data_IF_884187839637
#
_entry.id   IF_884187839637
#
_cell.length_a   1.000
_cell.length_b   1.000
_cell.length_c   1.000
_cell.angle_alpha   90.00
_cell.angle_beta   90.00
_cell.angle_gamma   90.00
#
_symmetry.space_group_name_H-M   'P 1'
#
loop_
_entity.id
_entity.type
_entity.pdbx_description
1 polymer ?
2 non-polymer ?
3 non-polymer ?
4 non-polymer ?
5 water ?
#
# COMPACT_ATOMS: atom_id res chain seq x y z
N UNK A 13 -15.00 21.86 3.61
CA UNK A 13 -13.74 21.23 3.08
C UNK A 13 -14.06 19.94 2.33
N UNK A 14 -13.49 19.80 1.12
CA UNK A 14 -13.55 18.55 0.36
C UNK A 14 -12.13 18.16 -0.06
N UNK A 15 -11.82 16.86 0.09
CA UNK A 15 -10.53 16.31 -0.33
C UNK A 15 -10.74 15.57 -1.65
N UNK A 16 -10.01 15.99 -2.70
CA UNK A 16 -10.09 15.34 -4.00
C UNK A 16 -8.82 14.51 -4.17
N UNK A 17 -8.93 13.22 -3.92
CA UNK A 17 -7.77 12.35 -4.11
C UNK A 17 -7.78 11.78 -5.52
N UNK A 18 -6.63 11.86 -6.18
CA UNK A 18 -6.51 11.33 -7.54
C UNK A 18 -6.35 9.81 -7.46
N UNK A 19 -7.30 9.09 -8.03
CA UNK A 19 -7.25 7.63 -8.08
C UNK A 19 -7.82 7.12 -9.40
N UNK A 20 -7.02 7.33 -10.46
CA UNK A 20 -7.39 6.96 -11.82
C UNK A 20 -6.96 5.51 -12.03
N UNK A 21 -7.97 4.62 -12.10
CA UNK A 21 -7.75 3.20 -12.24
C UNK A 21 -9.12 2.55 -12.49
N UNK A 22 -9.13 1.50 -13.32
CA UNK A 22 -10.37 0.78 -13.54
C UNK A 22 -10.78 0.06 -12.26
N UNK A 23 -9.79 -0.50 -11.55
CA UNK A 23 -10.07 -1.16 -10.28
C UNK A 23 -9.20 -0.53 -9.21
N UNK A 24 -9.69 -0.52 -7.96
CA UNK A 24 -9.01 0.22 -6.91
C UNK A 24 -7.74 -0.49 -6.43
N UNK A 25 -6.67 0.30 -6.24
CA UNK A 25 -5.49 -0.24 -5.58
C UNK A 25 -5.67 -0.24 -4.06
N UNK A 26 -4.79 -0.96 -3.35
CA UNK A 26 -4.75 -0.86 -1.90
C UNK A 26 -4.34 0.55 -1.46
N UNK A 27 -3.54 1.26 -2.28
CA UNK A 27 -3.22 2.64 -1.92
C UNK A 27 -4.48 3.49 -1.75
N UNK A 28 -5.38 3.45 -2.74
CA UNK A 28 -6.58 4.29 -2.64
C UNK A 28 -7.49 3.77 -1.52
N UNK A 29 -7.60 2.45 -1.34
CA UNK A 29 -8.46 1.92 -0.28
C UNK A 29 -7.94 2.38 1.09
N UNK A 30 -6.62 2.34 1.29
CA UNK A 30 -6.05 2.84 2.53
C UNK A 30 -6.36 4.33 2.72
N UNK A 31 -6.15 5.12 1.66
CA UNK A 31 -6.41 6.56 1.72
C UNK A 31 -7.88 6.78 2.14
N UNK A 32 -8.80 6.02 1.55
CA UNK A 32 -10.22 6.17 1.89
C UNK A 32 -10.44 5.87 3.38
N UNK A 33 -9.78 4.83 3.90
CA UNK A 33 -10.01 4.45 5.29
C UNK A 33 -9.50 5.50 6.25
N UNK A 34 -8.33 6.09 5.94
CA UNK A 34 -7.82 7.17 6.75
C UNK A 34 -8.71 8.42 6.66
N UNK A 35 -9.18 8.77 5.45
CA UNK A 35 -10.14 9.87 5.32
C UNK A 35 -11.37 9.66 6.21
N UNK A 36 -11.96 8.47 6.19
CA UNK A 36 -13.14 8.19 6.99
C UNK A 36 -12.83 8.30 8.48
N UNK A 37 -11.65 7.85 8.90
CA UNK A 37 -11.32 7.82 10.32
C UNK A 37 -11.19 9.24 10.84
N UNK A 38 -10.88 10.21 9.97
CA UNK A 38 -10.63 11.58 10.39
C UNK A 38 -11.77 12.51 10.00
N UNK A 39 -12.91 11.94 9.60
CA UNK A 39 -14.12 12.70 9.26
C UNK A 39 -13.89 13.64 8.08
N UNK A 40 -13.09 13.21 7.10
CA UNK A 40 -12.81 14.05 5.94
C UNK A 40 -13.72 13.61 4.79
N UNK A 41 -14.51 14.56 4.28
CA UNK A 41 -15.31 14.31 3.07
C UNK A 41 -14.38 14.28 1.85
N UNK A 42 -14.57 13.29 0.96
CA UNK A 42 -13.60 13.10 -0.10
C UNK A 42 -14.29 12.57 -1.34
N UNK A 43 -13.61 12.78 -2.47
CA UNK A 43 -14.02 12.22 -3.75
C UNK A 43 -12.76 11.57 -4.32
N UNK A 44 -12.90 10.38 -4.92
CA UNK A 44 -11.77 9.78 -5.64
C UNK A 44 -11.86 10.21 -7.10
N UNK A 45 -10.97 11.11 -7.51
CA UNK A 45 -11.03 11.65 -8.87
C UNK A 45 -10.55 10.58 -9.84
N UNK A 46 -11.38 10.30 -10.87
CA UNK A 46 -10.94 9.43 -11.94
C UNK A 46 -11.23 7.97 -11.67
N UNK A 47 -11.94 7.65 -10.60
CA UNK A 47 -12.25 6.28 -10.26
C UNK A 47 -12.91 5.60 -11.47
N UNK A 48 -12.48 4.36 -11.79
CA UNK A 48 -13.10 3.61 -12.88
C UNK A 48 -12.47 3.86 -14.26
N UNK A 49 -11.62 4.90 -14.37
CA UNK A 49 -11.03 5.24 -15.66
C UNK A 49 -9.64 4.63 -15.78
N UNK A 50 -9.18 4.42 -17.02
CA UNK A 50 -7.86 3.87 -17.26
C UNK A 50 -6.79 4.95 -17.15
N UNK A 51 -5.65 4.62 -16.53
CA UNK A 51 -4.54 5.54 -16.40
C UNK A 51 -3.81 5.72 -17.74
N UNK A 52 -3.55 6.98 -18.09
CA UNK A 52 -2.83 7.31 -19.31
C UNK A 52 -1.77 8.38 -19.01
N UNK A 53 -1.35 8.49 -17.74
CA UNK A 53 -0.53 9.61 -17.30
C UNK A 53 0.96 9.35 -17.46
N UNK A 54 1.32 8.16 -17.96
CA UNK A 54 2.70 7.80 -18.31
C UNK A 54 3.30 6.85 -17.27
N UNK A 55 4.43 6.21 -17.62
CA UNK A 55 5.16 5.36 -16.70
C UNK A 55 6.00 6.27 -15.80
N UNK A 56 5.40 6.67 -14.66
CA UNK A 56 5.97 7.68 -13.78
C UNK A 56 7.35 7.25 -13.26
N UNK A 57 7.54 5.93 -13.09
CA UNK A 57 8.74 5.34 -12.54
C UNK A 57 9.98 5.73 -13.35
N UNK A 58 9.94 5.49 -14.67
CA UNK A 58 11.13 5.63 -15.51
C UNK A 58 11.13 6.96 -16.26
N UNK A 59 10.01 7.71 -16.16
CA UNK A 59 9.79 8.94 -16.91
C UNK A 59 8.74 9.78 -16.19
N UNK A 60 8.87 11.11 -16.26
CA UNK A 60 7.86 11.96 -15.65
C UNK A 60 6.61 12.03 -16.55
N UNK A 61 5.51 12.52 -15.96
CA UNK A 61 4.23 12.68 -16.64
C UNK A 61 3.20 13.21 -15.63
N UNK A 62 1.95 12.74 -15.73
CA UNK A 62 0.95 13.04 -14.72
C UNK A 62 -0.06 14.11 -15.15
N UNK A 63 0.08 14.67 -16.37
CA UNK A 63 -0.87 15.65 -16.90
C UNK A 63 -2.31 15.17 -16.81
N UNK A 64 -2.53 13.85 -16.95
CA UNK A 64 -3.89 13.30 -16.90
C UNK A 64 -4.53 13.57 -15.53
N UNK A 65 -3.71 13.70 -14.48
CA UNK A 65 -4.25 14.02 -13.17
C UNK A 65 -4.95 15.38 -13.19
N UNK A 66 -4.30 16.35 -13.85
CA UNK A 66 -4.83 17.70 -14.03
C UNK A 66 -6.15 17.64 -14.82
N UNK A 67 -6.15 16.89 -15.94
CA UNK A 67 -7.34 16.83 -16.78
C UNK A 67 -8.53 16.19 -16.06
N UNK A 68 -8.30 15.13 -15.28
CA UNK A 68 -9.36 14.50 -14.50
C UNK A 68 -9.82 15.43 -13.37
N UNK A 69 -8.88 16.16 -12.76
CA UNK A 69 -9.22 17.12 -11.70
C UNK A 69 -10.17 18.19 -12.27
N UNK A 70 -9.84 18.67 -13.49
CA UNK A 70 -10.66 19.70 -14.12
C UNK A 70 -12.09 19.22 -14.32
N UNK A 71 -12.28 17.99 -14.84
CA UNK A 71 -13.62 17.41 -14.94
C UNK A 71 -14.33 17.31 -13.59
N UNK A 72 -13.61 16.84 -12.57
CA UNK A 72 -14.21 16.78 -11.24
C UNK A 72 -14.69 18.16 -10.78
N UNK A 73 -13.91 19.21 -11.03
CA UNK A 73 -14.25 20.55 -10.56
C UNK A 73 -15.56 21.03 -11.20
N UNK A 74 -15.93 20.51 -12.38
CA UNK A 74 -17.18 20.88 -13.02
C UNK A 74 -18.39 20.43 -12.19
N UNK A 75 -18.23 19.41 -11.32
CA UNK A 75 -19.29 18.97 -10.41
C UNK A 75 -19.37 19.83 -9.15
N UNK A 76 -18.37 20.67 -8.89
CA UNK A 76 -18.26 21.38 -7.61
C UNK A 76 -18.42 22.87 -7.89
N UNK A 77 -19.64 23.37 -7.82
CA UNK A 77 -19.88 24.68 -8.39
C UNK A 77 -19.53 25.77 -7.38
N UNK A 78 -19.54 25.45 -6.09
CA UNK A 78 -19.29 26.49 -5.10
C UNK A 78 -17.79 26.64 -4.83
N UNK A 79 -17.44 27.84 -4.36
CA UNK A 79 -16.04 28.20 -4.16
C UNK A 79 -15.59 27.71 -2.78
N UNK A 80 -15.40 26.41 -2.64
CA UNK A 80 -15.08 25.87 -1.32
C UNK A 80 -13.59 25.53 -1.27
N UNK A 81 -13.10 25.35 -0.05
CA UNK A 81 -11.70 24.97 0.14
C UNK A 81 -11.57 23.51 -0.23
N UNK A 82 -10.55 23.21 -1.05
CA UNK A 82 -10.35 21.83 -1.48
C UNK A 82 -8.88 21.44 -1.27
N UNK A 83 -8.66 20.19 -0.89
CA UNK A 83 -7.31 19.61 -0.92
C UNK A 83 -7.27 18.71 -2.14
N UNK A 84 -6.18 18.77 -2.91
CA UNK A 84 -6.01 17.89 -4.05
C UNK A 84 -4.74 17.11 -3.75
N UNK A 85 -4.82 15.78 -3.82
CA UNK A 85 -3.66 15.01 -3.38
C UNK A 85 -3.59 13.66 -4.10
N UNK A 86 -2.35 13.17 -4.15
CA UNK A 86 -2.07 11.78 -4.48
C UNK A 86 -2.81 10.88 -3.52
N UNK A 87 -3.08 9.62 -3.93
CA UNK A 87 -3.71 8.66 -3.01
C UNK A 87 -2.92 7.37 -2.88
N UNK A 88 -2.04 7.07 -3.84
CA UNK A 88 -1.46 5.73 -3.81
C UNK A 88 -0.48 5.56 -2.66
N UNK A 89 0.13 6.68 -2.27
CA UNK A 89 1.25 6.72 -1.34
C UNK A 89 1.06 7.86 -0.33
N UNK A 90 -0.19 8.10 0.07
CA UNK A 90 -0.49 9.24 0.92
C UNK A 90 -1.71 8.96 1.81
N UNK A 91 -1.65 9.40 3.08
CA UNK A 91 -2.79 9.30 3.99
C UNK A 91 -2.92 10.56 4.83
N UNK A 92 -4.17 10.95 5.17
CA UNK A 92 -4.41 12.00 6.18
C UNK A 92 -4.31 11.42 7.57
N UNK A 93 -3.81 12.23 8.52
CA UNK A 93 -3.62 11.80 9.90
C UNK A 93 -4.37 12.74 10.84
N UNK A 94 -5.13 13.67 10.26
CA UNK A 94 -5.98 14.51 11.09
C UNK A 94 -7.21 14.95 10.31
N UNK A 95 -8.08 15.74 10.98
CA UNK A 95 -9.38 16.05 10.41
C UNK A 95 -9.49 17.48 9.90
N UNK A 96 -10.73 17.88 9.49
CA UNK A 96 -10.95 19.16 8.84
C UNK A 96 -10.66 20.38 9.71
N UNK A 97 -10.90 20.28 11.03
CA UNK A 97 -10.68 21.42 11.92
C UNK A 97 -9.21 21.82 11.92
N UNK A 98 -8.32 20.84 12.11
CA UNK A 98 -6.88 21.11 12.08
C UNK A 98 -6.48 21.66 10.71
N UNK A 99 -7.01 21.08 9.63
CA UNK A 99 -6.65 21.52 8.28
C UNK A 99 -7.05 22.99 8.03
N UNK A 100 -8.29 23.32 8.40
CA UNK A 100 -8.84 24.66 8.18
C UNK A 100 -8.04 25.66 8.99
N UNK A 101 -7.70 25.32 10.25
CA UNK A 101 -6.95 26.25 11.09
C UNK A 101 -5.56 26.49 10.52
N UNK A 102 -4.89 25.41 10.08
CA UNK A 102 -3.57 25.56 9.50
C UNK A 102 -3.59 26.42 8.24
N UNK A 103 -4.56 26.16 7.36
CA UNK A 103 -4.67 26.90 6.11
C UNK A 103 -4.79 28.39 6.41
N UNK A 104 -5.67 28.75 7.35
CA UNK A 104 -5.92 30.16 7.66
C UNK A 104 -4.63 30.82 8.17
N UNK A 105 -3.90 30.08 9.01
CA UNK A 105 -2.67 30.59 9.57
C UNK A 105 -1.61 30.69 8.49
N UNK A 106 -1.51 29.69 7.60
CA UNK A 106 -0.43 29.70 6.63
C UNK A 106 -0.61 30.82 5.60
N UNK A 107 -1.86 31.12 5.22
CA UNK A 107 -2.13 32.05 4.12
C UNK A 107 -3.36 32.90 4.43
N UNK A 108 -3.19 34.01 5.19
CA UNK A 108 -4.28 34.96 5.42
C UNK A 108 -4.90 35.50 4.14
N UNK A 109 -4.13 35.57 3.05
CA UNK A 109 -4.65 36.06 1.77
C UNK A 109 -5.17 34.94 0.87
N UNK A 110 -5.41 33.75 1.44
CA UNK A 110 -6.12 32.68 0.76
C UNK A 110 -5.45 32.26 -0.55
N UNK A 111 -4.13 32.10 -0.52
CA UNK A 111 -3.39 31.60 -1.68
C UNK A 111 -3.56 30.08 -1.80
N UNK A 112 -3.06 29.49 -2.90
CA UNK A 112 -3.00 28.05 -2.96
C UNK A 112 -1.72 27.57 -2.27
N UNK A 113 -1.84 26.64 -1.30
CA UNK A 113 -0.66 26.18 -0.60
C UNK A 113 -0.22 24.85 -1.21
N UNK A 114 1.05 24.75 -1.64
CA UNK A 114 1.60 23.48 -2.10
C UNK A 114 2.56 22.90 -1.07
N UNK A 115 2.67 21.56 -1.06
CA UNK A 115 3.72 20.89 -0.33
C UNK A 115 5.10 21.42 -0.74
N UNK A 116 6.00 21.45 0.26
CA UNK A 116 7.42 21.65 0.00
C UNK A 116 8.11 20.28 -0.07
N UNK A 117 9.38 20.28 -0.51
CA UNK A 117 10.21 19.09 -0.51
C UNK A 117 11.69 19.48 -0.61
N UNK A 118 12.59 18.47 -0.55
CA UNK A 118 14.03 18.69 -0.51
C UNK A 118 14.63 19.00 -1.88
N UNK A 119 14.01 18.51 -2.98
CA UNK A 119 14.70 18.50 -4.27
C UNK A 119 13.94 19.30 -5.33
N UNK A 120 14.71 19.90 -6.24
CA UNK A 120 14.18 20.72 -7.32
C UNK A 120 14.13 19.88 -8.59
N UNK A 121 12.92 19.44 -8.99
CA UNK A 121 12.80 18.54 -10.12
C UNK A 121 11.48 18.79 -10.84
N UNK A 122 11.31 18.48 -12.16
CA UNK A 122 12.37 17.87 -13.00
C UNK A 122 13.41 18.77 -13.68
N UNK A 123 13.37 20.06 -13.37
CA UNK A 123 14.18 21.06 -14.07
C UNK A 123 15.14 21.73 -13.09
N UNK A 124 16.39 21.25 -13.06
CA UNK A 124 17.42 21.69 -12.13
C UNK A 124 17.70 23.19 -12.31
N UNK A 125 17.42 23.73 -13.51
CA UNK A 125 17.71 25.13 -13.73
C UNK A 125 16.76 26.04 -12.95
N UNK A 126 15.72 25.49 -12.31
CA UNK A 126 14.81 26.33 -11.54
C UNK A 126 15.39 26.71 -10.17
N UNK A 127 16.47 26.01 -9.75
CA UNK A 127 17.08 26.21 -8.44
C UNK A 127 17.22 27.70 -8.16
N UNK A 128 17.86 28.44 -9.09
CA UNK A 128 18.20 29.83 -8.81
C UNK A 128 17.00 30.77 -8.92
N UNK A 129 15.84 30.25 -9.36
CA UNK A 129 14.62 31.03 -9.52
C UNK A 129 13.69 30.91 -8.32
N UNK A 130 13.97 29.94 -7.43
CA UNK A 130 13.17 29.77 -6.23
C UNK A 130 13.53 30.83 -5.19
N UNK A 131 12.56 31.29 -4.38
CA UNK A 131 12.86 32.18 -3.24
C UNK A 131 13.88 31.56 -2.30
N UNK A 132 14.82 32.39 -1.81
CA UNK A 132 15.82 31.97 -0.85
C UNK A 132 15.18 31.81 0.52
N UNK A 133 15.45 30.68 1.18
CA UNK A 133 14.82 30.41 2.47
C UNK A 133 15.80 29.69 3.38
N UNK A 134 15.62 29.88 4.69
CA UNK A 134 16.50 29.28 5.66
C UNK A 134 15.88 27.97 6.14
N UNK A 135 15.70 27.02 5.22
CA UNK A 135 15.23 25.68 5.48
C UNK A 135 15.72 24.82 4.32
N UNK A 136 15.90 23.53 4.58
CA UNK A 136 16.16 22.58 3.50
C UNK A 136 14.90 22.27 2.68
N UNK A 137 13.71 22.57 3.20
CA UNK A 137 12.47 22.27 2.48
C UNK A 137 12.16 23.41 1.49
N UNK A 138 12.97 23.50 0.42
CA UNK A 138 12.99 24.71 -0.40
C UNK A 138 12.01 24.69 -1.59
N UNK A 139 11.62 23.51 -2.07
CA UNK A 139 11.05 23.43 -3.42
C UNK A 139 9.63 22.89 -3.39
N UNK A 140 8.91 23.03 -4.52
CA UNK A 140 7.52 22.59 -4.63
C UNK A 140 7.42 21.09 -4.90
N UNK A 141 6.45 20.43 -4.25
CA UNK A 141 6.06 19.06 -4.59
C UNK A 141 4.57 19.09 -4.94
N UNK A 142 4.18 18.57 -6.12
CA UNK A 142 2.82 18.78 -6.63
C UNK A 142 1.84 17.69 -6.19
N UNK A 143 2.29 16.78 -5.32
CA UNK A 143 1.56 15.63 -4.80
C UNK A 143 0.48 16.00 -3.76
N UNK A 144 0.51 17.23 -3.24
CA UNK A 144 -0.54 17.66 -2.32
C UNK A 144 -0.62 19.17 -2.33
N UNK A 145 -1.83 19.72 -2.42
CA UNK A 145 -1.97 21.16 -2.33
C UNK A 145 -3.39 21.49 -1.85
N UNK A 146 -3.60 22.75 -1.43
CA UNK A 146 -4.89 23.14 -0.89
C UNK A 146 -5.21 24.60 -1.22
N UNK A 147 -6.45 24.87 -1.63
CA UNK A 147 -6.87 26.25 -1.84
C UNK A 147 -8.33 26.29 -2.29
N UNK A 148 -8.80 27.51 -2.62
CA UNK A 148 -10.18 27.67 -3.08
C UNK A 148 -10.37 27.06 -4.47
N UNK A 149 -11.52 26.40 -4.64
CA UNK A 149 -11.92 25.75 -5.87
C UNK A 149 -11.72 26.69 -7.06
N UNK A 150 -12.16 27.94 -6.93
CA UNK A 150 -12.07 28.81 -8.11
C UNK A 150 -10.63 29.15 -8.48
N UNK A 151 -9.77 29.33 -7.49
CA UNK A 151 -8.37 29.62 -7.76
C UNK A 151 -7.71 28.45 -8.49
N UNK A 152 -8.00 27.23 -8.02
CA UNK A 152 -7.38 26.06 -8.62
C UNK A 152 -7.92 25.90 -10.04
N UNK A 153 -9.23 26.09 -10.20
CA UNK A 153 -9.90 25.97 -11.49
C UNK A 153 -9.22 26.91 -12.49
N UNK A 154 -9.00 28.16 -12.07
CA UNK A 154 -8.43 29.17 -12.96
C UNK A 154 -7.06 28.72 -13.47
N UNK A 155 -6.27 28.07 -12.61
CA UNK A 155 -4.93 27.63 -13.01
C UNK A 155 -4.95 26.52 -14.07
N UNK A 156 -5.99 25.69 -14.11
CA UNK A 156 -5.95 24.46 -14.91
C UNK A 156 -6.99 24.46 -16.04
N UNK A 157 -7.74 25.56 -16.18
CA UNK A 157 -9.01 25.51 -16.89
C UNK A 157 -8.83 25.17 -18.37
N UNK A 158 -7.65 25.43 -18.93
CA UNK A 158 -7.41 25.13 -20.34
C UNK A 158 -6.95 23.68 -20.54
N UNK A 159 -6.77 22.92 -19.45
CA UNK A 159 -6.33 21.54 -19.58
C UNK A 159 -4.86 21.44 -20.00
N UNK A 160 -4.33 20.22 -20.03
CA UNK A 160 -2.96 19.92 -20.44
C UNK A 160 -2.96 18.62 -21.22
N UNK A 161 -1.79 18.17 -21.71
CA UNK A 161 -1.76 16.86 -22.35
C UNK A 161 -1.63 15.83 -21.24
N UNK A 162 -2.26 14.67 -21.41
CA UNK A 162 -2.20 13.54 -20.48
C UNK A 162 -0.76 13.21 -20.06
N UNK A 163 0.19 13.41 -20.96
CA UNK A 163 1.56 13.00 -20.68
C UNK A 163 2.46 14.19 -20.35
N UNK A 164 1.89 15.40 -20.27
CA UNK A 164 2.62 16.55 -19.76
C UNK A 164 3.02 16.27 -18.32
N UNK A 165 3.96 17.08 -17.82
CA UNK A 165 4.53 16.84 -16.51
C UNK A 165 3.85 17.77 -15.50
N UNK A 166 3.04 17.22 -14.58
CA UNK A 166 2.27 18.08 -13.67
C UNK A 166 3.18 18.73 -12.63
N UNK A 167 4.25 18.03 -12.23
CA UNK A 167 5.23 18.60 -11.31
C UNK A 167 5.85 19.88 -11.88
N UNK A 168 6.26 19.82 -13.16
CA UNK A 168 6.84 20.99 -13.80
C UNK A 168 5.80 22.09 -13.99
N UNK A 169 4.57 21.72 -14.34
CA UNK A 169 3.49 22.67 -14.56
C UNK A 169 3.33 23.55 -13.31
N UNK A 170 3.26 22.90 -12.15
CA UNK A 170 2.99 23.67 -10.94
C UNK A 170 4.24 24.39 -10.44
N UNK A 171 5.41 23.81 -10.69
CA UNK A 171 6.65 24.47 -10.32
C UNK A 171 6.73 25.84 -11.03
N UNK A 172 6.41 25.82 -12.34
CA UNK A 172 6.48 27.03 -13.15
C UNK A 172 5.46 28.07 -12.66
N UNK A 173 4.24 27.62 -12.40
CA UNK A 173 3.21 28.48 -11.84
C UNK A 173 3.67 29.13 -10.55
N UNK A 174 4.35 28.37 -9.67
CA UNK A 174 4.81 28.96 -8.42
C UNK A 174 5.81 30.08 -8.69
N UNK A 175 6.77 29.79 -9.59
CA UNK A 175 7.93 30.65 -9.77
C UNK A 175 7.52 31.93 -10.50
N UNK A 176 6.50 31.81 -11.36
CA UNK A 176 6.24 32.87 -12.30
C UNK A 176 5.10 33.76 -11.84
N UNK A 177 4.26 33.27 -10.90
CA UNK A 177 3.08 34.00 -10.46
C UNK A 177 3.20 34.31 -8.97
N UNK A 178 2.13 34.87 -8.42
CA UNK A 178 2.05 35.07 -6.98
C UNK A 178 0.88 34.27 -6.40
N UNK A 179 0.46 33.21 -7.09
CA UNK A 179 -0.76 32.50 -6.72
C UNK A 179 -0.54 31.42 -5.66
N UNK A 180 0.72 30.96 -5.52
CA UNK A 180 1.07 29.79 -4.71
C UNK A 180 2.05 30.17 -3.61
N UNK A 181 1.83 29.60 -2.42
CA UNK A 181 2.80 29.63 -1.36
C UNK A 181 3.20 28.18 -1.00
N UNK A 182 4.43 27.99 -0.52
CA UNK A 182 4.87 26.66 -0.13
C UNK A 182 4.73 26.47 1.37
N UNK A 183 4.39 25.23 1.78
CA UNK A 183 4.26 24.88 3.19
C UNK A 183 5.63 24.48 3.73
N UNK A 184 6.50 25.48 3.93
CA UNK A 184 7.89 25.23 4.32
C UNK A 184 7.99 24.51 5.66
N UNK A 185 7.01 24.74 6.57
CA UNK A 185 7.10 24.16 7.91
C UNK A 185 6.39 22.80 8.00
N UNK A 186 6.01 22.20 6.86
CA UNK A 186 5.39 20.87 6.91
C UNK A 186 4.21 20.85 7.90
N UNK A 187 3.29 21.85 7.81
CA UNK A 187 2.15 21.93 8.70
C UNK A 187 1.00 21.09 8.13
N UNK A 188 0.73 21.31 6.82
CA UNK A 188 -0.34 20.57 6.15
C UNK A 188 0.20 19.30 5.49
N UNK A 189 1.40 19.41 4.89
CA UNK A 189 1.86 18.34 4.02
C UNK A 189 3.29 17.93 4.39
N UNK A 190 3.56 16.62 4.29
CA UNK A 190 4.92 16.12 4.48
C UNK A 190 5.32 15.25 3.29
N UNK A 191 6.24 15.76 2.46
CA UNK A 191 6.94 14.93 1.49
C UNK A 191 8.05 14.20 2.24
N UNK A 192 7.85 12.89 2.41
CA UNK A 192 8.66 12.13 3.35
C UNK A 192 10.03 11.74 2.79
N UNK A 193 10.21 11.84 1.46
CA UNK A 193 11.42 11.27 0.82
C UNK A 193 12.70 11.93 1.35
N UNK A 194 13.63 11.09 1.85
CA UNK A 194 14.92 11.52 2.37
C UNK A 194 14.77 12.43 3.60
N UNK A 195 13.61 12.37 4.29
CA UNK A 195 13.43 13.09 5.53
C UNK A 195 13.28 12.13 6.71
N UNK A 196 13.68 10.87 6.53
CA UNK A 196 13.57 9.87 7.59
C UNK A 196 14.02 10.39 8.95
N UNK A 197 15.18 11.07 9.03
CA UNK A 197 15.65 11.33 10.39
C UNK A 197 14.91 12.51 11.02
N UNK A 198 14.09 13.22 10.22
CA UNK A 198 13.28 14.32 10.74
C UNK A 198 12.05 13.78 11.46
N UNK A 199 11.63 12.56 11.13
CA UNK A 199 10.27 12.10 11.43
C UNK A 199 10.26 10.96 12.46
N UNK A 200 9.27 11.03 13.37
CA UNK A 200 9.00 9.95 14.30
C UNK A 200 7.48 9.71 14.34
N UNK A 201 7.07 8.51 14.74
CA UNK A 201 5.66 8.29 15.05
C UNK A 201 5.45 8.58 16.54
N UNK A 202 4.46 9.42 16.86
CA UNK A 202 4.15 9.72 18.26
C UNK A 202 2.66 10.06 18.38
N UNK A 203 1.98 9.40 19.33
CA UNK A 203 0.55 9.63 19.57
C UNK A 203 -0.26 9.66 18.28
N UNK A 204 -0.07 8.62 17.47
CA UNK A 204 -0.86 8.36 16.28
C UNK A 204 -0.60 9.43 15.22
N UNK A 205 0.58 10.07 15.27
CA UNK A 205 0.90 11.12 14.28
C UNK A 205 2.36 11.02 13.86
N UNK A 206 2.67 11.66 12.73
CA UNK A 206 4.06 11.98 12.41
C UNK A 206 4.40 13.30 13.09
N UNK A 207 5.52 13.28 13.81
CA UNK A 207 6.12 14.48 14.32
C UNK A 207 7.40 14.74 13.52
N UNK A 208 7.47 15.95 12.93
CA UNK A 208 8.66 16.40 12.24
C UNK A 208 9.46 17.26 13.23
N UNK A 209 10.60 16.77 13.65
CA UNK A 209 11.39 17.49 14.65
C UNK A 209 12.22 18.61 14.04
N UNK A 210 12.40 18.56 12.70
CA UNK A 210 13.14 19.63 12.05
C UNK A 210 12.29 20.91 12.00
N UNK A 211 11.01 20.76 11.63
CA UNK A 211 10.09 21.88 11.49
C UNK A 211 9.35 22.16 12.79
N UNK A 212 9.33 21.19 13.72
CA UNK A 212 8.47 21.25 14.91
C UNK A 212 7.01 21.32 14.49
N UNK A 213 6.56 20.29 13.79
CA UNK A 213 5.19 20.25 13.29
C UNK A 213 4.67 18.83 13.31
N UNK A 214 3.34 18.73 13.21
CA UNK A 214 2.69 17.46 13.00
C UNK A 214 1.96 17.52 11.66
N UNK A 215 2.61 17.18 10.52
CA UNK A 215 1.97 17.33 9.20
C UNK A 215 0.68 16.53 9.11
N UNK A 216 -0.34 17.15 8.52
CA UNK A 216 -1.60 16.42 8.40
C UNK A 216 -1.51 15.29 7.38
N UNK A 217 -1.01 15.59 6.17
CA UNK A 217 -0.97 14.59 5.10
C UNK A 217 0.45 13.99 5.01
N UNK A 218 0.55 12.67 5.22
CA UNK A 218 1.80 11.93 5.14
C UNK A 218 1.95 11.35 3.73
N UNK A 219 2.92 11.92 2.97
CA UNK A 219 3.12 11.57 1.58
C UNK A 219 4.44 10.81 1.45
N UNK A 220 4.34 9.50 1.16
CA UNK A 220 5.55 8.69 0.93
C UNK A 220 6.00 8.83 -0.53
N UNK A 221 6.40 10.05 -0.93
CA UNK A 221 6.67 10.34 -2.33
C UNK A 221 7.92 9.56 -2.76
N UNK A 222 7.97 9.19 -4.04
CA UNK A 222 9.10 8.42 -4.56
C UNK A 222 9.33 7.14 -3.74
N UNK A 223 10.59 6.79 -3.45
CA UNK A 223 10.94 5.62 -2.65
C UNK A 223 10.46 5.68 -1.21
N UNK A 224 9.95 6.84 -0.76
CA UNK A 224 9.43 6.87 0.60
C UNK A 224 8.11 6.11 0.80
N UNK A 225 7.57 5.48 -0.24
CA UNK A 225 6.47 4.55 -0.07
C UNK A 225 6.82 3.52 1.01
N UNK A 226 8.11 3.07 1.02
CA UNK A 226 8.54 2.05 1.97
C UNK A 226 8.41 2.59 3.39
N UNK A 227 8.81 3.86 3.58
CA UNK A 227 8.75 4.47 4.91
C UNK A 227 7.29 4.66 5.39
N UNK A 228 6.42 5.13 4.50
CA UNK A 228 5.00 5.28 4.87
C UNK A 228 4.38 3.92 5.20
N UNK A 229 4.68 2.91 4.37
CA UNK A 229 4.18 1.55 4.59
C UNK A 229 4.63 1.05 5.97
N UNK A 230 5.85 1.43 6.38
CA UNK A 230 6.43 1.02 7.66
C UNK A 230 5.67 1.69 8.81
N UNK A 231 5.42 2.99 8.67
CA UNK A 231 4.76 3.73 9.74
C UNK A 231 3.29 3.33 9.92
N UNK A 232 2.68 2.88 8.83
CA UNK A 232 1.29 2.43 8.81
C UNK A 232 1.03 1.41 9.93
N UNK A 233 1.94 0.44 10.10
CA UNK A 233 1.81 -0.55 11.15
C UNK A 233 1.74 0.02 12.56
N UNK A 234 2.10 1.30 12.74
CA UNK A 234 2.12 1.91 14.07
C UNK A 234 0.98 2.90 14.25
N UNK A 235 0.25 3.19 13.16
CA UNK A 235 -0.89 4.10 13.23
C UNK A 235 -2.16 3.30 13.52
N UNK A 236 -3.23 4.06 13.85
CA UNK A 236 -4.55 3.49 14.14
C UNK A 236 -5.62 4.28 13.39
N UNK A 237 -6.58 3.57 12.83
CA UNK A 237 -7.81 4.21 12.37
C UNK A 237 -8.96 3.92 13.33
N UNK A 238 -8.73 2.97 14.25
CA UNK A 238 -9.71 2.62 15.27
C UNK A 238 -8.96 1.99 16.44
N UNK A 239 -9.54 1.95 17.66
CA UNK A 239 -8.87 1.27 18.79
C UNK A 239 -8.67 -0.22 18.50
N UNK A 240 -7.55 -0.76 18.99
CA UNK A 240 -7.29 -2.18 19.08
C UNK A 240 -8.44 -2.80 19.89
N UNK A 241 -8.98 -3.92 19.42
CA UNK A 241 -9.77 -4.71 20.35
C UNK A 241 -8.87 -5.77 20.97
N UNK A 242 -8.60 -5.59 22.25
CA UNK A 242 -7.61 -6.44 22.89
C UNK A 242 -8.16 -7.84 23.12
N UNK A 243 -9.46 -8.04 22.90
CA UNK A 243 -10.04 -9.34 23.23
C UNK A 243 -10.10 -10.22 21.98
N UNK A 244 -9.68 -9.68 20.82
CA UNK A 244 -9.78 -10.40 19.55
C UNK A 244 -9.08 -11.75 19.60
N UNK A 245 -8.05 -11.84 20.44
CA UNK A 245 -7.25 -13.05 20.45
C UNK A 245 -7.41 -13.82 21.75
N UNK A 246 -8.27 -13.33 22.67
CA UNK A 246 -8.25 -13.87 24.02
C UNK A 246 -8.55 -15.37 23.95
N UNK A 247 -9.51 -15.76 23.09
CA UNK A 247 -9.58 -17.13 22.56
C UNK A 247 -8.90 -17.18 21.19
N UNK A 248 -7.92 -18.07 21.05
CA UNK A 248 -7.15 -18.26 19.81
C UNK A 248 -7.76 -19.30 18.88
N UNK A 249 -9.09 -19.50 18.93
CA UNK A 249 -9.80 -20.55 18.16
C UNK A 249 -10.93 -19.92 17.34
N UNK A 250 -10.71 -19.84 16.03
CA UNK A 250 -11.47 -18.92 15.22
C UNK A 250 -12.37 -19.77 14.35
N UNK A 251 -13.64 -19.37 14.20
CA UNK A 251 -14.52 -20.12 13.32
C UNK A 251 -15.44 -19.14 12.59
N UNK A 252 -15.49 -19.25 11.26
CA UNK A 252 -16.32 -18.36 10.47
C UNK A 252 -17.74 -18.92 10.52
N UNK A 253 -18.72 -18.01 10.62
CA UNK A 253 -20.16 -18.29 10.59
C UNK A 253 -20.52 -19.00 9.28
N UNK A 254 -19.96 -18.47 8.19
CA UNK A 254 -20.31 -18.89 6.83
C UNK A 254 -18.99 -18.88 6.04
N UNK A 255 -18.54 -20.04 5.55
CA UNK A 255 -17.19 -20.12 4.99
C UNK A 255 -17.22 -19.75 3.50
N UNK A 256 -16.53 -18.68 3.07
CA UNK A 256 -16.38 -18.40 1.64
C UNK A 256 -15.52 -19.53 1.06
N UNK A 257 -15.65 -19.72 -0.25
CA UNK A 257 -14.93 -20.81 -0.91
C UNK A 257 -13.45 -20.43 -1.07
N UNK A 258 -12.53 -21.33 -0.66
CA UNK A 258 -11.10 -21.08 -0.75
C UNK A 258 -10.47 -22.09 -1.72
N UNK A 259 -9.70 -21.59 -2.71
CA UNK A 259 -8.93 -22.39 -3.66
C UNK A 259 -7.53 -22.62 -3.07
N UNK A 260 -7.23 -23.86 -2.67
CA UNK A 260 -5.91 -24.16 -2.14
C UNK A 260 -5.00 -24.45 -3.33
N UNK A 261 -3.94 -23.66 -3.50
CA UNK A 261 -2.99 -23.83 -4.60
C UNK A 261 -1.69 -24.32 -3.95
N UNK A 262 -1.44 -25.63 -4.05
CA UNK A 262 -0.30 -26.25 -3.36
C UNK A 262 0.88 -26.37 -4.33
N UNK A 263 2.01 -25.79 -3.96
CA UNK A 263 3.18 -25.86 -4.82
C UNK A 263 4.10 -26.92 -4.24
N UNK A 264 4.23 -28.04 -4.96
CA UNK A 264 4.86 -29.22 -4.38
C UNK A 264 6.03 -29.68 -5.26
N UNK A 265 6.85 -30.59 -4.69
CA UNK A 265 7.91 -31.23 -5.46
C UNK A 265 7.98 -32.70 -5.04
N UNK A 266 7.32 -33.56 -5.81
CA UNK A 266 7.24 -34.97 -5.44
C UNK A 266 8.62 -35.65 -5.51
N UNK A 267 9.64 -34.95 -6.02
CA UNK A 267 10.98 -35.51 -5.97
C UNK A 267 11.37 -35.73 -4.51
N UNK A 268 10.97 -34.81 -3.63
CA UNK A 268 11.23 -34.92 -2.21
C UNK A 268 10.03 -35.60 -1.55
N UNK A 269 9.97 -36.92 -1.66
CA UNK A 269 8.78 -37.68 -1.34
C UNK A 269 8.40 -37.52 0.13
N UNK A 270 9.38 -37.56 1.03
CA UNK A 270 9.06 -37.47 2.44
C UNK A 270 8.61 -36.06 2.83
N UNK A 271 9.18 -35.03 2.17
CA UNK A 271 8.76 -33.67 2.47
C UNK A 271 7.32 -33.46 1.99
N UNK A 272 7.01 -34.00 0.81
CA UNK A 272 5.68 -33.92 0.23
C UNK A 272 4.63 -34.57 1.13
N UNK A 273 4.90 -35.80 1.60
CA UNK A 273 3.92 -36.50 2.41
C UNK A 273 3.63 -35.72 3.69
N UNK A 274 4.69 -35.18 4.32
CA UNK A 274 4.55 -34.47 5.57
C UNK A 274 3.75 -33.18 5.37
N UNK A 275 4.07 -32.46 4.30
CA UNK A 275 3.34 -31.25 3.94
C UNK A 275 1.85 -31.55 3.72
N UNK A 276 1.54 -32.54 2.89
CA UNK A 276 0.16 -32.84 2.52
C UNK A 276 -0.66 -33.26 3.74
N UNK A 277 -0.02 -33.98 4.65
CA UNK A 277 -0.65 -34.39 5.91
C UNK A 277 -1.06 -33.16 6.75
N UNK A 278 -0.18 -32.17 6.85
CA UNK A 278 -0.51 -30.96 7.60
C UNK A 278 -1.63 -30.18 6.89
N UNK A 279 -1.54 -30.09 5.56
CA UNK A 279 -2.53 -29.34 4.80
C UNK A 279 -3.91 -29.98 4.98
N UNK A 280 -3.95 -31.32 4.88
CA UNK A 280 -5.19 -32.07 5.09
C UNK A 280 -5.80 -31.84 6.48
N UNK A 281 -5.00 -31.36 7.46
CA UNK A 281 -5.47 -31.12 8.80
C UNK A 281 -5.95 -29.69 9.04
N UNK A 282 -5.77 -28.82 8.05
CA UNK A 282 -6.33 -27.48 8.14
C UNK A 282 -7.84 -27.63 8.06
N UNK A 283 -8.55 -27.10 9.07
CA UNK A 283 -9.99 -27.31 9.20
C UNK A 283 -10.72 -26.25 8.36
N UNK A 284 -11.27 -26.67 7.23
CA UNK A 284 -12.05 -25.76 6.42
C UNK A 284 -12.90 -26.60 5.48
N UNK A 285 -14.19 -26.30 5.45
CA UNK A 285 -15.13 -27.11 4.69
C UNK A 285 -15.22 -26.71 3.22
N UNK A 286 -15.32 -25.40 2.93
CA UNK A 286 -15.70 -24.96 1.61
C UNK A 286 -14.45 -24.68 0.77
N UNK A 287 -13.89 -25.70 0.11
CA UNK A 287 -12.59 -25.52 -0.53
C UNK A 287 -12.47 -26.38 -1.78
N UNK A 288 -11.50 -26.04 -2.61
CA UNK A 288 -11.06 -26.88 -3.72
C UNK A 288 -9.53 -26.86 -3.69
N UNK A 289 -8.93 -28.02 -3.99
CA UNK A 289 -7.49 -28.23 -3.84
C UNK A 289 -6.89 -28.55 -5.20
N UNK A 290 -5.82 -27.81 -5.55
CA UNK A 290 -5.01 -28.06 -6.73
C UNK A 290 -3.57 -28.29 -6.30
N UNK A 291 -2.94 -29.33 -6.87
CA UNK A 291 -1.52 -29.58 -6.65
C UNK A 291 -0.77 -29.22 -7.91
N UNK A 292 0.28 -28.42 -7.74
CA UNK A 292 1.09 -27.92 -8.84
C UNK A 292 2.49 -28.43 -8.56
N UNK A 293 2.87 -29.51 -9.26
CA UNK A 293 4.11 -30.22 -8.98
C UNK A 293 5.20 -29.79 -9.95
N UNK A 294 6.37 -29.48 -9.40
CA UNK A 294 7.57 -29.13 -10.16
C UNK A 294 8.04 -30.35 -10.96
N UNK A 295 7.98 -31.54 -10.35
CA UNK A 295 8.44 -32.79 -10.95
C UNK A 295 7.56 -33.22 -12.14
N UNK A 296 8.16 -33.99 -13.06
CA UNK A 296 7.48 -34.51 -14.24
C UNK A 296 7.02 -35.94 -14.03
N UNK A 297 7.63 -36.65 -13.06
CA UNK A 297 7.29 -38.03 -12.74
C UNK A 297 5.88 -38.36 -13.25
N UNK A 305 -2.51 -38.78 -5.65
CA UNK A 305 -3.07 -38.43 -6.99
C UNK A 305 -4.47 -39.02 -7.11
N UNK A 306 -4.73 -40.05 -6.31
CA UNK A 306 -6.06 -40.61 -6.14
C UNK A 306 -6.82 -39.71 -5.15
N UNK A 307 -6.10 -39.24 -4.12
CA UNK A 307 -6.63 -38.37 -3.07
C UNK A 307 -6.73 -36.94 -3.59
N UNK A 308 -6.00 -36.65 -4.67
CA UNK A 308 -5.87 -35.32 -5.22
C UNK A 308 -6.13 -35.36 -6.72
N UNK A 309 -7.41 -35.38 -7.15
CA UNK A 309 -7.75 -35.33 -8.57
C UNK A 309 -7.10 -34.20 -9.36
N UNK A 310 -7.06 -32.98 -8.79
CA UNK A 310 -6.54 -31.82 -9.51
C UNK A 310 -5.03 -31.76 -9.34
N UNK A 311 -4.33 -32.51 -10.18
CA UNK A 311 -2.89 -32.71 -10.04
C UNK A 311 -2.23 -32.29 -11.36
N UNK A 312 -1.20 -31.43 -11.27
CA UNK A 312 -0.61 -30.86 -12.47
C UNK A 312 0.89 -30.98 -12.30
N UNK A 313 1.59 -31.30 -13.39
CA UNK A 313 2.97 -31.71 -13.28
C UNK A 313 3.85 -30.80 -14.16
N UNK A 314 5.13 -30.73 -13.82
CA UNK A 314 6.08 -29.88 -14.53
C UNK A 314 5.80 -28.38 -14.37
N UNK A 315 5.29 -27.95 -13.20
CA UNK A 315 4.89 -26.56 -13.01
C UNK A 315 6.02 -25.79 -12.34
N UNK A 316 6.45 -24.67 -12.95
CA UNK A 316 7.61 -23.96 -12.44
C UNK A 316 7.27 -22.51 -12.10
N UNK A 317 6.00 -22.12 -12.27
CA UNK A 317 5.56 -20.76 -12.01
C UNK A 317 4.28 -20.84 -11.17
N UNK A 318 3.88 -19.73 -10.53
CA UNK A 318 2.57 -19.69 -9.92
C UNK A 318 1.50 -19.61 -11.00
N UNK A 319 0.39 -20.33 -10.80
CA UNK A 319 -0.69 -20.51 -11.76
C UNK A 319 -1.95 -19.85 -11.22
N UNK A 320 -2.59 -19.03 -12.06
CA UNK A 320 -3.79 -18.34 -11.63
C UNK A 320 -5.00 -18.68 -12.48
N UNK A 321 -4.79 -19.33 -13.64
CA UNK A 321 -5.90 -19.54 -14.57
C UNK A 321 -6.96 -20.49 -14.02
N UNK A 322 -6.55 -21.54 -13.29
CA UNK A 322 -7.51 -22.46 -12.70
C UNK A 322 -8.39 -21.72 -11.70
N UNK A 323 -7.76 -20.89 -10.86
CA UNK A 323 -8.52 -20.06 -9.93
C UNK A 323 -9.51 -19.15 -10.68
N UNK A 324 -9.05 -18.51 -11.77
CA UNK A 324 -9.88 -17.52 -12.45
C UNK A 324 -11.14 -18.20 -12.99
N UNK A 325 -10.99 -19.46 -13.43
CA UNK A 325 -12.09 -20.21 -14.02
C UNK A 325 -12.99 -20.76 -12.93
N UNK A 326 -12.50 -20.80 -11.69
CA UNK A 326 -13.31 -21.31 -10.58
C UNK A 326 -14.23 -20.22 -10.05
N UNK A 327 -15.07 -20.60 -9.08
CA UNK A 327 -15.97 -19.73 -8.33
C UNK A 327 -15.43 -19.45 -6.92
N UNK A 328 -14.15 -19.75 -6.67
CA UNK A 328 -13.53 -19.47 -5.38
C UNK A 328 -13.44 -17.97 -5.10
N UNK A 329 -13.49 -17.60 -3.82
CA UNK A 329 -13.46 -16.22 -3.37
C UNK A 329 -12.06 -15.82 -2.89
N UNK A 330 -11.23 -16.82 -2.57
CA UNK A 330 -9.87 -16.56 -2.09
C UNK A 330 -8.92 -17.58 -2.72
N UNK A 331 -7.68 -17.15 -2.95
CA UNK A 331 -6.61 -18.03 -3.41
C UNK A 331 -5.62 -18.19 -2.25
N UNK A 332 -5.36 -19.44 -1.86
CA UNK A 332 -4.52 -19.69 -0.70
C UNK A 332 -3.29 -20.44 -1.23
N UNK A 333 -2.18 -19.72 -1.32
CA UNK A 333 -0.95 -20.26 -1.89
C UNK A 333 -0.17 -20.92 -0.75
N UNK A 334 0.19 -22.21 -0.93
CA UNK A 334 0.97 -22.90 0.08
C UNK A 334 2.13 -23.60 -0.61
N UNK A 335 3.36 -23.33 -0.13
CA UNK A 335 4.57 -23.99 -0.62
C UNK A 335 4.93 -25.15 0.31
N UNK A 336 5.48 -26.23 -0.29
CA UNK A 336 5.78 -27.50 0.37
C UNK A 336 6.67 -27.37 1.61
N UNK A 337 7.59 -26.40 1.61
CA UNK A 337 8.48 -26.24 2.75
C UNK A 337 7.87 -25.46 3.91
N UNK A 338 6.59 -25.09 3.81
CA UNK A 338 5.93 -24.39 4.90
C UNK A 338 4.92 -25.34 5.57
N UNK A 339 5.16 -25.57 6.85
CA UNK A 339 4.39 -26.53 7.64
C UNK A 339 3.46 -25.76 8.56
N UNK A 340 2.15 -25.85 8.28
CA UNK A 340 1.16 -25.13 9.07
C UNK A 340 0.71 -26.04 10.22
N UNK A 341 0.75 -25.52 11.44
CA UNK A 341 0.34 -26.31 12.60
C UNK A 341 -0.98 -25.81 13.21
N UNK A 342 -1.39 -24.58 12.89
CA UNK A 342 -2.59 -24.00 13.52
C UNK A 342 -3.81 -24.34 12.66
N UNK A 343 -4.69 -25.23 13.16
CA UNK A 343 -5.67 -25.89 12.31
C UNK A 343 -6.75 -24.91 11.87
N UNK A 344 -6.98 -23.85 12.66
CA UNK A 344 -8.06 -22.91 12.35
C UNK A 344 -7.50 -21.68 11.62
N UNK A 345 -6.32 -21.81 11.01
CA UNK A 345 -5.62 -20.64 10.49
C UNK A 345 -6.42 -19.93 9.39
N UNK A 346 -7.16 -20.68 8.58
CA UNK A 346 -7.89 -20.07 7.47
C UNK A 346 -9.03 -19.19 7.99
N UNK A 347 -9.73 -19.67 9.04
CA UNK A 347 -10.75 -18.84 9.68
C UNK A 347 -10.11 -17.54 10.18
N UNK A 348 -8.97 -17.68 10.88
CA UNK A 348 -8.28 -16.53 11.42
C UNK A 348 -7.89 -15.53 10.32
N UNK A 349 -7.29 -16.02 9.22
CA UNK A 349 -6.81 -15.12 8.17
C UNK A 349 -7.98 -14.43 7.46
N UNK A 350 -9.04 -15.19 7.15
CA UNK A 350 -10.15 -14.58 6.42
C UNK A 350 -10.78 -13.42 7.20
N UNK A 351 -10.85 -13.56 8.53
CA UNK A 351 -11.36 -12.48 9.36
C UNK A 351 -10.55 -11.19 9.23
N UNK A 352 -9.32 -11.25 8.72
CA UNK A 352 -8.54 -10.03 8.60
C UNK A 352 -8.69 -9.39 7.21
N UNK A 353 -9.43 -10.05 6.30
CA UNK A 353 -9.50 -9.53 4.94
C UNK A 353 -10.65 -8.51 4.85
N UNK A 354 -10.28 -7.23 4.68
CA UNK A 354 -11.22 -6.12 4.59
C UNK A 354 -10.48 -4.90 4.09
N UNK A 355 -11.21 -4.00 3.41
CA UNK A 355 -10.61 -2.75 2.95
C UNK A 355 -9.32 -3.02 2.18
N UNK A 356 -8.21 -2.34 2.60
CA UNK A 356 -6.93 -2.43 1.91
C UNK A 356 -6.11 -3.65 2.37
N UNK A 357 -6.71 -4.54 3.17
CA UNK A 357 -6.03 -5.73 3.64
C UNK A 357 -6.54 -6.94 2.86
N UNK A 358 -5.89 -7.25 1.73
CA UNK A 358 -6.43 -8.22 0.79
C UNK A 358 -5.42 -9.35 0.51
N UNK A 359 -4.16 -9.15 0.90
CA UNK A 359 -3.11 -10.17 0.76
C UNK A 359 -2.48 -10.31 2.14
N UNK A 360 -2.63 -11.51 2.76
CA UNK A 360 -2.26 -11.74 4.15
C UNK A 360 -1.40 -13.00 4.24
N UNK A 361 -0.27 -12.90 4.92
CA UNK A 361 0.69 -14.00 5.01
C UNK A 361 1.04 -14.20 6.49
N UNK A 362 0.75 -15.37 7.08
CA UNK A 362 1.14 -15.63 8.47
C UNK A 362 2.65 -15.81 8.60
N UNK A 363 3.21 -15.19 9.65
CA UNK A 363 4.65 -15.25 9.86
C UNK A 363 5.04 -16.59 10.49
N UNK A 364 5.95 -17.32 9.81
CA UNK A 364 6.53 -18.56 10.30
C UNK A 364 8.05 -18.48 10.13
N UNK A 365 8.77 -19.13 11.05
CA UNK A 365 10.22 -19.15 11.04
C UNK A 365 10.75 -20.56 10.77
N UNK A 366 11.99 -20.64 10.30
CA UNK A 366 12.66 -21.93 10.17
C UNK A 366 12.80 -22.57 11.55
N UNK A 367 12.59 -23.88 11.58
CA UNK A 367 12.53 -24.63 12.83
C UNK A 367 13.82 -24.53 13.63
N UNK A 368 14.99 -24.45 12.97
CA UNK A 368 16.24 -24.42 13.72
C UNK A 368 16.85 -23.02 13.79
N UNK A 369 16.12 -21.95 13.42
CA UNK A 369 16.46 -20.58 13.78
C UNK A 369 15.31 -19.69 13.33
N UNK A 370 14.44 -19.36 14.29
CA UNK A 370 13.15 -18.75 14.04
C UNK A 370 13.30 -17.30 13.59
N UNK A 371 14.53 -16.76 13.60
CA UNK A 371 14.71 -15.40 13.11
C UNK A 371 14.74 -15.37 11.57
N UNK A 372 14.84 -16.54 10.92
CA UNK A 372 14.71 -16.56 9.48
C UNK A 372 13.24 -16.85 9.18
N UNK A 373 12.52 -15.86 8.63
CA UNK A 373 11.07 -15.99 8.47
C UNK A 373 10.69 -15.92 6.99
N UNK A 374 9.36 -15.97 6.77
CA UNK A 374 8.80 -15.95 5.43
C UNK A 374 8.36 -14.53 5.02
N UNK A 375 8.99 -13.49 5.59
CA UNK A 375 8.76 -12.13 5.09
C UNK A 375 10.08 -11.34 5.10
N UNK A 376 10.15 -10.27 4.29
CA UNK A 376 11.23 -9.31 4.42
C UNK A 376 10.66 -7.99 4.92
N UNK A 377 11.36 -7.39 5.88
CA UNK A 377 10.93 -6.12 6.46
C UNK A 377 11.31 -4.93 5.58
N UNK A 378 12.28 -5.12 4.69
CA UNK A 378 12.75 -4.04 3.83
C UNK A 378 13.37 -4.69 2.60
N UNK A 379 13.64 -3.86 1.59
CA UNK A 379 14.13 -4.34 0.32
C UNK A 379 15.00 -3.23 -0.26
N UNK A 380 16.12 -3.62 -0.87
CA UNK A 380 17.04 -2.66 -1.48
C UNK A 380 17.50 -3.26 -2.80
N UNK A 381 17.16 -2.57 -3.90
CA UNK A 381 17.44 -3.01 -5.26
C UNK A 381 16.96 -4.44 -5.41
N UNK A 382 15.74 -4.72 -4.91
CA UNK A 382 15.10 -6.02 -5.03
C UNK A 382 15.65 -7.14 -4.12
N UNK A 383 16.51 -6.79 -3.15
CA UNK A 383 17.07 -7.83 -2.32
C UNK A 383 16.84 -7.50 -0.85
N UNK A 384 16.94 -8.55 -0.03
CA UNK A 384 16.58 -8.48 1.39
C UNK A 384 17.38 -7.39 2.11
N UNK A 385 16.70 -6.59 2.93
CA UNK A 385 17.41 -5.69 3.83
C UNK A 385 16.76 -5.79 5.20
N UNK A 386 17.57 -5.69 6.27
CA UNK A 386 17.05 -5.86 7.62
C UNK A 386 16.41 -4.54 8.06
N UNK A 387 15.10 -4.53 8.30
CA UNK A 387 14.42 -3.34 8.79
C UNK A 387 14.70 -3.17 10.27
N UNK A 388 14.43 -1.97 10.80
CA UNK A 388 14.70 -1.61 12.19
C UNK A 388 13.88 -2.49 13.15
N UNK A 389 12.67 -2.87 12.74
CA UNK A 389 11.80 -3.65 13.62
C UNK A 389 11.77 -5.13 13.22
N UNK A 390 12.67 -5.57 12.34
CA UNK A 390 12.60 -6.94 11.84
C UNK A 390 12.66 -7.96 12.99
N UNK A 391 13.67 -7.84 13.86
CA UNK A 391 13.88 -8.84 14.89
C UNK A 391 12.73 -8.83 15.91
N UNK A 392 12.16 -7.63 16.15
CA UNK A 392 11.03 -7.48 17.06
C UNK A 392 9.81 -8.22 16.55
N UNK A 393 9.58 -8.18 15.23
CA UNK A 393 8.47 -8.93 14.65
C UNK A 393 8.76 -10.43 14.69
N UNK A 394 9.98 -10.82 14.30
CA UNK A 394 10.29 -12.24 14.21
C UNK A 394 10.21 -12.91 15.58
N UNK A 395 10.54 -12.19 16.65
CA UNK A 395 10.53 -12.76 17.99
C UNK A 395 9.24 -12.40 18.73
N UNK A 396 8.25 -11.84 18.02
CA UNK A 396 6.93 -11.50 18.57
C UNK A 396 7.01 -10.55 19.77
N UNK A 397 7.99 -9.63 19.77
CA UNK A 397 7.99 -8.59 20.78
C UNK A 397 6.81 -7.64 20.53
N UNK A 398 6.41 -7.50 19.25
CA UNK A 398 5.18 -6.79 18.92
C UNK A 398 4.44 -7.57 17.84
N UNK A 399 3.09 -7.52 17.85
CA UNK A 399 2.27 -8.36 16.99
C UNK A 399 1.17 -7.52 16.33
N UNK A 400 0.74 -8.00 15.16
CA UNK A 400 -0.33 -7.38 14.41
C UNK A 400 -0.17 -7.67 12.92
N UNK A 401 -0.62 -6.71 12.09
CA UNK A 401 -0.53 -6.79 10.64
C UNK A 401 0.46 -5.72 10.20
N UNK A 402 1.34 -6.08 9.26
CA UNK A 402 2.45 -5.20 8.92
C UNK A 402 2.58 -5.15 7.39
N UNK A 403 2.61 -3.93 6.83
CA UNK A 403 2.70 -3.73 5.38
C UNK A 403 4.15 -3.96 5.00
N UNK A 404 4.45 -5.01 4.24
CA UNK A 404 5.86 -5.33 4.01
C UNK A 404 6.08 -5.55 2.49
N UNK A 405 7.34 -5.46 2.00
CA UNK A 405 7.62 -5.61 0.57
C UNK A 405 7.68 -7.03 0.03
N UNK A 406 7.75 -8.06 0.90
CA UNK A 406 7.83 -9.43 0.39
C UNK A 406 7.30 -10.39 1.46
N UNK A 407 6.47 -11.34 1.02
CA UNK A 407 5.99 -12.46 1.83
C UNK A 407 6.12 -13.71 0.98
N UNK A 408 6.18 -14.88 1.63
CA UNK A 408 6.49 -16.10 0.91
C UNK A 408 5.69 -17.23 1.55
N UNK A 409 5.22 -18.17 0.72
CA UNK A 409 5.08 -19.55 1.18
C UNK A 409 3.66 -19.88 1.67
N UNK A 410 3.05 -18.95 2.41
CA UNK A 410 1.67 -19.10 2.86
C UNK A 410 1.03 -17.74 2.67
N UNK A 411 0.19 -17.63 1.63
CA UNK A 411 -0.36 -16.33 1.24
C UNK A 411 -1.84 -16.48 0.94
N UNK A 412 -2.66 -15.67 1.63
CA UNK A 412 -4.09 -15.67 1.32
C UNK A 412 -4.38 -14.39 0.54
N UNK A 413 -4.97 -14.52 -0.66
CA UNK A 413 -5.26 -13.37 -1.50
C UNK A 413 -6.76 -13.35 -1.85
N UNK A 414 -7.40 -12.19 -1.64
CA UNK A 414 -8.80 -12.05 -2.00
C UNK A 414 -8.94 -12.08 -3.53
N UNK A 415 -10.10 -12.58 -4.00
CA UNK A 415 -10.30 -12.67 -5.44
C UNK A 415 -10.18 -11.33 -6.17
N UNK A 416 -10.51 -10.20 -5.51
CA UNK A 416 -10.47 -8.91 -6.17
C UNK A 416 -9.05 -8.58 -6.64
N UNK A 417 -8.06 -9.16 -5.97
CA UNK A 417 -6.67 -9.02 -6.40
C UNK A 417 -6.39 -9.93 -7.59
N UNK A 418 -6.61 -11.24 -7.41
CA UNK A 418 -6.19 -12.22 -8.39
C UNK A 418 -6.96 -12.08 -9.72
N UNK A 419 -8.26 -11.72 -9.65
CA UNK A 419 -9.09 -11.63 -10.85
C UNK A 419 -8.83 -10.36 -11.67
N UNK A 420 -8.20 -9.32 -11.08
CA UNK A 420 -8.16 -8.01 -11.73
C UNK A 420 -6.75 -7.47 -12.08
N UNK A 421 -5.69 -8.14 -11.60
CA UNK A 421 -4.34 -7.61 -11.69
C UNK A 421 -3.40 -8.67 -12.25
N UNK A 422 -2.39 -8.24 -13.00
CA UNK A 422 -1.39 -9.13 -13.58
C UNK A 422 -0.38 -9.52 -12.50
N UNK A 423 -0.47 -10.76 -12.00
CA UNK A 423 0.40 -11.21 -10.93
C UNK A 423 1.57 -12.00 -11.51
N UNK A 424 1.73 -11.93 -12.84
CA UNK A 424 2.66 -12.79 -13.55
C UNK A 424 3.79 -11.98 -14.20
N UNK A 425 4.02 -10.76 -13.70
CA UNK A 425 5.10 -9.92 -14.24
C UNK A 425 6.44 -10.52 -13.83
N UNK A 426 7.48 -10.30 -14.66
CA UNK A 426 8.74 -10.99 -14.44
C UNK A 426 9.85 -9.96 -14.33
N UNK A 427 10.63 -10.04 -13.25
CA UNK A 427 11.80 -9.20 -13.08
C UNK A 427 13.01 -10.04 -12.66
N UNK A 428 12.79 -10.96 -11.71
CA UNK A 428 13.86 -11.68 -11.02
C UNK A 428 13.99 -13.11 -11.53
N UNK A 429 13.03 -13.56 -12.35
CA UNK A 429 13.00 -14.93 -12.83
C UNK A 429 12.97 -15.90 -11.66
N UNK A 430 12.11 -15.60 -10.67
CA UNK A 430 11.98 -16.38 -9.46
C UNK A 430 10.53 -16.19 -9.02
N UNK A 431 9.81 -17.29 -8.81
CA UNK A 431 8.35 -17.19 -8.77
C UNK A 431 7.90 -16.37 -7.55
N UNK A 432 8.52 -16.61 -6.38
CA UNK A 432 8.11 -15.91 -5.16
C UNK A 432 8.50 -14.43 -5.22
N UNK A 433 9.72 -14.13 -5.68
CA UNK A 433 10.15 -12.75 -5.81
C UNK A 433 9.30 -11.98 -6.84
N UNK A 434 8.93 -12.65 -7.93
CA UNK A 434 8.20 -11.96 -9.00
C UNK A 434 6.74 -11.72 -8.62
N UNK A 435 6.15 -12.62 -7.83
CA UNK A 435 4.80 -12.40 -7.32
C UNK A 435 4.82 -11.12 -6.48
N UNK A 436 5.80 -11.00 -5.57
CA UNK A 436 5.86 -9.81 -4.72
C UNK A 436 6.15 -8.53 -5.54
N UNK A 437 7.02 -8.63 -6.55
CA UNK A 437 7.28 -7.50 -7.42
C UNK A 437 5.99 -7.08 -8.12
N UNK A 438 5.23 -8.06 -8.61
CA UNK A 438 3.96 -7.76 -9.28
C UNK A 438 3.05 -6.96 -8.36
N UNK A 439 2.91 -7.41 -7.10
CA UNK A 439 2.00 -6.74 -6.18
C UNK A 439 2.49 -5.32 -5.88
N UNK A 440 3.80 -5.17 -5.60
CA UNK A 440 4.34 -3.84 -5.33
C UNK A 440 4.06 -2.90 -6.52
N UNK A 441 4.23 -3.44 -7.73
CA UNK A 441 4.09 -2.58 -8.92
C UNK A 441 2.66 -2.08 -9.03
N UNK A 442 1.67 -2.88 -8.59
CA UNK A 442 0.26 -2.51 -8.71
C UNK A 442 -0.24 -1.70 -7.51
N UNK A 443 0.62 -1.41 -6.53
CA UNK A 443 0.18 -0.83 -5.27
C UNK A 443 -0.91 -1.74 -4.65
N UNK A 444 -0.69 -3.05 -4.71
CA UNK A 444 -1.42 -3.98 -3.86
C UNK A 444 -0.48 -4.32 -2.71
N UNK A 445 -0.97 -4.20 -1.46
CA UNK A 445 -0.08 -4.34 -0.32
C UNK A 445 -0.04 -5.80 0.14
N UNK A 446 1.12 -6.19 0.69
CA UNK A 446 1.29 -7.50 1.33
C UNK A 446 1.35 -7.25 2.82
N UNK A 447 0.47 -7.93 3.57
CA UNK A 447 0.49 -7.78 5.01
C UNK A 447 0.97 -9.08 5.64
N UNK A 448 2.05 -8.99 6.41
CA UNK A 448 2.44 -10.11 7.26
C UNK A 448 1.57 -10.03 8.53
N UNK A 449 1.17 -11.20 9.05
CA UNK A 449 0.48 -11.24 10.34
C UNK A 449 1.23 -12.18 11.30
N UNK A 450 1.43 -11.73 12.56
CA UNK A 450 2.18 -12.54 13.51
C UNK A 450 1.46 -12.63 14.85
N UNK A 451 0.12 -12.66 14.81
CA UNK A 451 -0.74 -12.65 16.01
C UNK A 451 -0.71 -13.96 16.80
N UNK A 452 -0.37 -15.06 16.14
CA UNK A 452 -0.36 -16.38 16.77
C UNK A 452 0.88 -17.12 16.32
N UNK A 453 1.07 -18.33 16.87
CA UNK A 453 2.05 -19.30 16.40
C UNK A 453 1.39 -20.17 15.33
N UNK A 454 1.82 -20.03 14.08
CA UNK A 454 1.09 -20.59 12.95
C UNK A 454 1.75 -21.86 12.43
N UNK A 455 3.05 -22.02 12.68
CA UNK A 455 3.77 -23.06 11.96
C UNK A 455 5.27 -22.77 11.92
N UNK A 456 5.96 -23.44 10.99
CA UNK A 456 7.41 -23.27 10.82
C UNK A 456 7.76 -23.64 9.39
N UNK A 457 8.99 -23.29 8.98
CA UNK A 457 9.51 -23.71 7.69
C UNK A 457 10.57 -24.80 7.87
N UNK A 458 10.71 -25.66 6.86
CA UNK A 458 11.70 -26.74 6.87
C UNK A 458 12.78 -26.42 5.82
#
# INVERSE_FOLDING_TARGET
GPGSEQSNNDDNLLVLGIGISVHKTDGVLRFEKYCQAHNLQYMIVGEGKKWNGGNLESEAGGGQKINELLIALESIKDNKLIVVCDTYDLIPLSGPEEILRKYRFLTPDNKVVFSSELYCWPDASLVERYPKVDTKYKYLNSGAFMGYRDDIYEMIKNGVKDRDDDQLFFSIKFIETDKIVLDYKCELFQAMYRCNSDLVVHKNRIFNGYTNSYPVFAHGNGPAKKLLNHMEGYFMTEPIDGSSNTINTFKLDNEPKVFFALYVDSNDLSALKQFLGKVASIQYGNKVIYLYDRSDNEQNRKLIQISYPNYHTGVTKYVFDDFKKSDAQFYFLLEQNCIITKKDILHELIMQVKDNHRVISPMIGYEQNSTRTNFWGDIEDGYYKRSENYLDLAKHKVRGLWNVPYVYGVILMHESVVRNWDLSMVKYNDKDMDLCFSLRKHTIFMYMINNNNYGYMV
#
